data_IF_845574389626
#
_entry.id   IF_845574389626
#
_cell.length_a   1.000
_cell.length_b   1.000
_cell.length_c   1.000
_cell.angle_alpha   90.00
_cell.angle_beta   90.00
_cell.angle_gamma   90.00
#
_symmetry.space_group_name_H-M   'P 1'
#
loop_
_entity.id
_entity.type
_entity.pdbx_description
1 polymer ?
#
# COMPACT_ATOMS: atom_id res chain seq x y z
N UNK A 1 32.99 9.12 -26.07
CA UNK A 1 33.01 7.94 -25.03
C UNK A 1 31.46 7.71 -24.34
N UNK A 2 31.14 8.23 -23.34
CA UNK A 2 29.88 8.49 -22.62
C UNK A 2 28.84 8.58 -23.44
N UNK A 3 28.56 9.30 -24.54
CA UNK A 3 27.10 8.97 -25.61
C UNK A 3 26.68 7.72 -25.71
N UNK A 4 28.18 6.87 -26.17
CA UNK A 4 28.00 5.37 -26.87
C UNK A 4 27.53 4.28 -25.48
N UNK A 5 27.76 4.53 -24.38
CA UNK A 5 27.51 4.21 -23.27
C UNK A 5 26.15 4.31 -23.14
N UNK A 6 25.78 5.64 -22.51
CA UNK A 6 24.40 5.78 -22.39
C UNK A 6 23.24 4.83 -23.22
N UNK A 7 23.87 5.44 -25.09
CA UNK A 7 22.75 4.28 -25.87
C UNK A 7 22.80 2.99 -25.49
N UNK A 8 23.94 2.25 -25.42
CA UNK A 8 24.26 0.77 -25.30
C UNK A 8 23.43 0.38 -23.70
N UNK A 9 23.53 1.09 -23.00
CA UNK A 9 22.56 1.21 -21.46
C UNK A 9 21.31 0.96 -21.82
N UNK A 10 20.71 2.08 -22.41
CA UNK A 10 19.48 2.20 -22.80
C UNK A 10 18.85 1.10 -24.06
N UNK A 11 19.70 0.92 -24.92
CA UNK A 11 19.19 -0.68 -25.85
C UNK A 11 19.12 -1.96 -25.18
N UNK A 12 20.35 -2.03 -24.14
CA UNK A 12 19.62 -3.13 -23.24
C UNK A 12 18.84 -3.35 -22.53
N UNK A 13 18.52 -1.89 -22.18
CA UNK A 13 17.35 -1.93 -21.16
C UNK A 13 15.92 -1.80 -21.72
N UNK A 14 15.49 -1.46 -23.07
CA UNK A 14 14.48 -1.38 -24.06
C UNK A 14 14.30 -3.05 -24.77
N UNK A 15 15.55 -4.00 -24.64
CA UNK A 15 15.77 -5.39 -25.12
C UNK A 15 14.76 -6.27 -23.45
N UNK A 16 15.53 -5.71 -22.17
CA UNK A 16 14.81 -6.29 -21.04
C UNK A 16 13.49 -6.02 -21.11
N UNK A 17 13.01 -4.77 -21.40
CA UNK A 17 11.65 -4.52 -20.67
C UNK A 17 11.02 -5.17 -22.17
N UNK A 18 12.06 -5.26 -23.13
CA UNK A 18 10.87 -5.85 -24.56
C UNK A 18 10.13 -7.35 -24.09
N UNK A 19 11.27 -8.14 -23.94
CA UNK A 19 10.90 -9.48 -22.92
C UNK A 19 10.86 -9.54 -22.03
N UNK A 20 10.37 -9.02 -21.21
CA UNK A 20 9.97 -8.78 -19.87
C UNK A 20 8.59 -8.32 -19.85
N UNK A 21 7.91 -7.72 -20.94
CA UNK A 21 6.38 -7.54 -21.74
C UNK A 21 5.77 -8.72 -22.31
N UNK A 22 6.68 -9.20 -22.98
CA UNK A 22 6.43 -10.37 -24.10
C UNK A 22 6.11 -11.53 -22.75
N UNK A 23 7.08 -11.77 -21.90
CA UNK A 23 6.62 -12.90 -20.79
C UNK A 23 5.21 -12.68 -20.11
N UNK A 24 5.45 -11.16 -19.98
CA UNK A 24 3.84 -10.92 -18.78
C UNK A 24 2.60 -11.08 -19.86
N UNK A 25 2.90 -10.56 -20.80
CA UNK A 25 1.31 -11.66 -21.93
C UNK A 25 0.93 -12.55 -22.36
N UNK A 26 2.34 -13.03 -22.14
CA UNK A 26 2.06 -14.72 -22.61
C UNK A 26 1.56 -15.41 -21.09
N UNK A 27 1.84 -15.07 -19.96
CA UNK A 27 1.59 -15.17 -18.82
C UNK A 27 0.15 -14.41 -17.94
N UNK A 28 -0.49 -14.07 -18.87
CA UNK A 28 -1.60 -13.21 -19.11
C UNK A 28 -1.70 -12.07 -17.49
N UNK A 29 -0.47 -11.30 -17.47
CA UNK A 29 0.13 -10.63 -16.28
C UNK A 29 0.06 -9.05 -16.85
N UNK A 30 -1.39 -8.70 -17.51
CA UNK A 30 -1.34 -7.55 -17.76
C UNK A 30 -2.56 -6.54 -16.76
N UNK A 31 -2.68 -5.44 -17.17
CA UNK A 31 -2.97 -4.40 -16.61
C UNK A 31 -2.73 -4.03 -15.21
N UNK A 32 -3.86 -4.46 -13.94
CA UNK A 32 -3.23 -4.05 -12.60
C UNK A 32 -2.59 -5.54 -12.21
N UNK A 33 -3.04 -6.63 -13.04
CA UNK A 33 -2.03 -7.92 -12.18
C UNK A 33 -0.94 -7.82 -11.49
N UNK A 34 0.06 -6.94 -11.76
CA UNK A 34 1.07 -6.64 -10.99
C UNK A 34 0.88 -5.78 -9.69
N UNK A 35 -0.13 -5.34 -9.27
CA UNK A 35 -0.46 -4.60 -8.07
C UNK A 35 -1.18 -5.32 -7.41
N UNK A 36 -2.25 -6.38 -8.01
CA UNK A 36 -2.69 -7.15 -6.94
C UNK A 36 -1.88 -8.24 -6.74
N UNK A 37 -0.74 -8.93 -7.88
CA UNK A 37 -0.01 -10.52 -7.52
C UNK A 37 1.47 -10.33 -7.47
N UNK A 38 1.94 -9.04 -7.22
CA UNK A 38 3.09 -8.77 -7.54
C UNK A 38 4.02 -9.54 -6.74
N UNK A 39 3.62 -9.53 -4.97
CA UNK A 39 4.07 -10.15 -4.29
C UNK A 39 3.42 -11.81 -4.14
N UNK A 40 4.04 -12.72 -4.45
CA UNK A 40 3.19 -14.03 -4.29
C UNK A 40 2.90 -14.23 -2.85
N UNK A 41 4.19 -14.01 -2.03
CA UNK A 41 3.62 -14.62 -0.63
C UNK A 41 2.85 -13.30 0.35
N UNK A 42 2.46 -11.82 0.04
CA UNK A 42 1.30 -11.24 0.05
C UNK A 42 -0.16 -11.36 -0.57
N UNK A 43 0.06 -12.33 -1.56
CA UNK A 43 -0.80 -12.14 -2.64
C UNK A 43 -1.61 -13.46 -2.68
N UNK A 44 -0.89 -14.71 -2.37
CA UNK A 44 -1.37 -16.48 -2.43
C UNK A 44 -2.41 -16.11 -1.46
N UNK A 45 -3.27 -16.98 -1.65
CA UNK A 45 -4.60 -17.52 -0.82
C UNK A 45 -4.46 -18.97 -0.75
N UNK A 46 -4.00 -19.36 0.71
CA UNK A 46 -4.81 -21.07 0.31
C UNK A 46 -6.20 -21.40 0.94
N UNK A 47 -6.24 -21.99 -0.03
CA UNK A 47 -7.76 -22.67 -0.58
C UNK A 47 -8.18 -23.13 0.81
N UNK A 48 -7.26 -24.06 1.75
CA UNK A 48 -8.11 -24.36 3.08
C UNK A 48 -8.36 -23.40 4.72
N UNK A 49 -7.83 -22.27 3.97
CA UNK A 49 -7.49 -21.26 5.34
C UNK A 49 -8.48 -20.57 5.41
N UNK A 50 -8.44 -20.47 7.12
CA UNK A 50 -10.28 -19.55 7.43
C UNK A 50 -10.22 -17.88 7.03
N UNK A 51 -10.91 -17.61 7.05
CA UNK A 51 -11.21 -16.06 6.53
C UNK A 51 -10.77 -15.83 6.99
N UNK A 52 -9.04 -14.61 6.75
CA UNK A 52 -8.46 -13.65 7.75
C UNK A 52 -9.71 -12.38 7.84
N UNK A 53 -9.55 -11.82 9.24
CA UNK A 53 -10.27 -10.87 9.43
C UNK A 53 -9.59 -9.71 8.43
N UNK A 54 -8.37 -9.36 8.21
CA UNK A 54 -7.65 -8.43 6.94
C UNK A 54 -7.37 -9.34 5.92
N UNK A 55 -7.99 -9.21 4.78
CA UNK A 55 -7.50 -9.93 3.73
C UNK A 55 -6.49 -9.85 3.12
N UNK A 56 -6.00 -8.55 3.55
CA UNK A 56 -4.31 -7.94 3.00
C UNK A 56 -3.90 -6.94 4.13
N UNK A 57 -2.57 -6.81 4.18
CA UNK A 57 -1.90 -6.05 4.93
C UNK A 57 -0.79 -5.13 4.09
N UNK A 58 -1.20 -3.64 4.28
CA UNK A 58 -0.07 -3.51 3.32
C UNK A 58 1.07 -1.87 4.50
N UNK A 59 1.65 -1.49 3.99
CA UNK A 59 2.50 -0.50 4.48
C UNK A 59 2.46 0.77 3.36
N UNK A 60 2.16 1.84 4.09
CA UNK A 60 2.85 2.84 3.39
C UNK A 60 3.67 3.72 3.69
N UNK A 61 4.78 3.67 3.26
CA UNK A 61 5.66 4.80 3.37
C UNK A 61 5.48 5.81 3.65
N UNK A 62 5.38 6.88 4.54
CA UNK A 62 5.15 8.15 4.40
C UNK A 62 5.63 9.60 3.44
N UNK A 63 6.53 8.65 2.97
CA UNK A 63 7.41 9.68 1.69
C UNK A 63 7.80 10.75 1.80
N UNK A 64 8.60 10.83 3.13
CA UNK A 64 8.65 12.49 3.15
C UNK A 64 9.59 13.27 2.29
N UNK A 65 9.88 12.36 1.27
CA UNK A 65 10.84 12.98 0.23
C UNK A 65 9.86 13.61 -1.21
N UNK A 66 8.73 12.71 -1.43
CA UNK A 66 7.74 13.57 -1.87
C UNK A 66 7.10 14.85 -1.46
N UNK A 67 7.19 14.66 -0.43
CA UNK A 67 6.81 15.88 0.36
C UNK A 67 7.07 17.11 0.19
N UNK A 68 8.59 17.31 -0.19
CA UNK A 68 9.20 18.53 -0.70
C UNK A 68 8.99 19.18 -2.21
N UNK A 69 8.09 18.08 -2.85
CA UNK A 69 8.83 17.89 -4.52
C UNK A 69 7.00 18.91 -4.87
N UNK A 70 6.15 18.80 -4.49
CA UNK A 70 4.70 19.11 -4.36
C UNK A 70 3.96 20.53 -3.84
N UNK A 71 4.58 21.50 -4.66
CA UNK A 71 3.74 22.73 -3.70
C UNK A 71 2.45 22.85 -3.92
N UNK A 72 1.99 22.08 -4.27
CA UNK A 72 0.29 22.16 -4.41
C UNK A 72 -0.59 20.98 -4.18
N UNK A 73 -0.29 20.00 -3.14
CA UNK A 73 -1.58 19.14 -2.49
C UNK A 73 -0.79 19.03 -1.31
N UNK A 74 -1.95 19.13 -0.46
CA UNK A 74 -1.43 18.45 1.15
C UNK A 74 -0.94 17.20 1.34
N UNK A 75 -0.42 16.70 2.44
CA UNK A 75 0.06 15.20 2.74
C UNK A 75 -1.07 14.44 2.48
N UNK A 76 -1.79 14.86 2.57
CA UNK A 76 -3.60 13.63 2.97
C UNK A 76 -3.80 13.82 1.22
N UNK A 77 -3.62 14.38 0.69
CA UNK A 77 -4.37 13.79 -0.79
C UNK A 77 -3.39 13.04 -1.86
N UNK A 78 -1.95 12.47 -1.28
CA UNK A 78 -1.56 11.18 -1.63
C UNK A 78 -2.14 10.24 -0.67
N UNK A 79 -2.37 10.62 0.67
CA UNK A 79 -2.60 9.35 1.36
C UNK A 79 -4.33 8.70 0.43
N UNK A 80 -5.43 9.51 0.55
CA UNK A 80 -6.75 9.70 0.02
C UNK A 80 -6.51 9.11 -1.53
N UNK A 81 -5.86 9.25 -2.29
CA UNK A 81 -5.59 8.30 -3.58
C UNK A 81 -5.51 7.34 -3.76
N UNK A 82 -4.35 7.01 -2.81
CA UNK A 82 -3.59 5.46 -2.41
C UNK A 82 -4.87 4.93 -1.79
N UNK A 83 -5.77 5.40 -0.60
CA UNK A 83 -6.87 4.77 -0.25
C UNK A 83 -7.83 3.98 -0.76
N UNK A 84 -8.10 5.15 -2.11
CA UNK A 84 -9.17 4.88 -3.12
C UNK A 84 -8.76 3.91 -4.16
N UNK A 85 -7.16 3.32 -4.39
CA UNK A 85 -6.42 2.65 -5.36
C UNK A 85 -7.26 1.50 -4.79
N UNK A 86 -6.37 1.63 -3.45
CA UNK A 86 -6.88 0.13 -2.20
C UNK A 86 -7.97 -0.45 -2.52
N UNK A 87 -9.24 0.68 -2.35
CA UNK A 87 -10.16 -0.08 -1.90
C UNK A 87 -11.26 -0.74 -4.04
N UNK A 88 -10.65 0.22 -4.74
CA UNK A 88 -10.77 -0.36 -5.94
C UNK A 88 -10.10 -1.50 -6.34
N UNK A 89 -8.87 -2.21 -5.93
CA UNK A 89 -8.30 -2.94 -6.13
C UNK A 89 -8.64 -4.60 -5.60
N UNK A 90 -9.25 -4.15 -3.79
CA UNK A 90 -9.51 -5.14 -3.12
C UNK A 90 -9.89 -5.33 -2.10
N UNK A 91 -11.39 -4.60 -2.33
CA UNK A 91 -12.29 -4.36 -1.76
C UNK A 91 -13.22 -5.84 -1.92
N UNK A 92 -12.62 -6.13 -3.40
CA UNK A 92 -13.90 -7.82 -3.22
C UNK A 92 -13.21 -8.61 -2.64
N UNK A 93 -11.68 -8.71 -2.37
CA UNK A 93 -11.35 -9.25 -0.95
C UNK A 93 -11.50 -9.47 0.22
N UNK A 94 -12.14 -8.28 0.75
CA UNK A 94 -12.59 -7.99 1.90
C UNK A 94 -11.91 -6.53 2.74
N UNK A 95 -11.61 -6.78 3.89
CA UNK A 95 -11.44 -5.59 4.26
C UNK A 95 -9.19 -5.76 4.40
N UNK A 96 -8.76 -4.37 3.73
CA UNK A 96 -7.71 -4.50 4.20
C UNK A 96 -6.76 -3.87 5.33
N UNK A 97 -5.75 -4.24 5.63
CA UNK A 97 -5.71 -3.56 6.96
C UNK A 97 -4.23 -2.42 6.12
N UNK A 98 -3.94 -1.39 6.56
CA UNK A 98 -2.24 -0.73 6.37
C UNK A 98 -1.74 0.21 7.14
N UNK A 99 -0.59 -0.29 7.45
CA UNK A 99 0.26 0.96 7.98
C UNK A 99 0.77 1.79 7.86
N UNK A 100 0.38 3.42 8.12
CA UNK A 100 0.87 4.27 8.20
C UNK A 100 1.18 5.68 9.62
N UNK A 101 2.53 6.25 9.21
CA UNK A 101 2.78 7.06 10.75
C UNK A 101 1.85 7.61 10.99
N UNK A 102 0.92 8.47 9.87
CA UNK A 102 0.13 10.09 10.13
C UNK A 102 -0.97 9.14 10.95
N UNK A 103 -1.92 7.90 10.59
CA UNK A 103 -2.74 7.23 10.29
C UNK A 103 -3.78 8.07 11.71
N UNK A 104 -3.63 8.35 12.55
CA UNK A 104 -4.12 8.95 13.97
C UNK A 104 -5.01 10.57 13.30
N UNK A 105 -4.43 10.99 12.72
CA UNK A 105 -5.10 12.07 11.73
C UNK A 105 -5.59 11.82 10.68
N UNK A 106 -4.65 10.99 9.06
CA UNK A 106 -5.24 10.71 8.56
C UNK A 106 -6.51 9.44 8.09
N UNK A 107 -7.32 9.20 9.03
CA UNK A 107 -8.33 8.17 9.20
C UNK A 107 -9.48 9.18 9.19
N UNK A 108 -9.30 10.54 10.14
CA UNK A 108 -10.06 11.74 10.33
C UNK A 108 -10.65 12.21 9.31
N UNK A 109 -9.56 12.22 7.82
CA UNK A 109 -9.64 13.22 6.92
C UNK A 109 -10.01 11.79 5.94
N UNK A 110 -9.84 11.41 5.73
CA UNK A 110 -10.62 9.80 4.94
C UNK A 110 -12.03 9.61 5.55
N UNK A 111 -12.31 9.32 6.90
CA UNK A 111 -13.48 9.29 6.91
C UNK A 111 -14.36 10.46 6.66
N UNK A 112 -13.65 11.76 6.41
CA UNK A 112 -15.01 12.75 5.66
C UNK A 112 -14.39 13.12 4.24
N UNK A 113 -13.55 12.38 3.55
CA UNK A 113 -13.82 12.31 2.19
C UNK A 113 -14.65 11.58 1.41
N UNK A 114 -15.08 12.23 -0.05
CA UNK A 114 -16.26 11.65 -0.61
C UNK A 114 -16.32 10.21 -0.48
N UNK A 115 -15.68 9.26 0.12
CA UNK A 115 -15.14 8.19 -0.27
C UNK A 115 -15.51 7.28 1.26
N UNK A 116 -15.42 7.85 2.05
CA UNK A 116 -15.22 7.32 3.82
C UNK A 116 -16.32 6.64 3.77
N UNK A 117 -17.32 6.10 3.41
CA UNK A 117 -18.00 5.05 4.17
C UNK A 117 -17.07 4.11 3.25
N UNK A 118 -16.94 3.72 2.35
CA UNK A 118 -15.79 2.77 1.76
C UNK A 118 -14.63 2.60 2.37
N UNK A 119 -14.23 3.61 2.84
CA UNK A 119 -12.71 3.53 3.50
C UNK A 119 -12.96 3.20 4.86
N UNK A 120 -14.06 3.08 5.36
CA UNK A 120 -14.45 3.04 7.09
C UNK A 120 -14.87 1.11 6.84
N UNK A 121 -15.39 0.91 5.68
CA UNK A 121 -15.69 -0.22 5.21
C UNK A 121 -14.51 -1.39 4.51
N UNK A 122 -14.07 -1.10 3.59
CA UNK A 122 -12.94 -1.73 3.02
C UNK A 122 -11.51 -1.80 3.99
N UNK A 123 -11.15 -0.14 4.48
CA UNK A 123 -9.85 -0.38 4.89
C UNK A 123 -9.56 0.15 6.39
N UNK A 124 -9.06 -1.22 7.41
CA UNK A 124 -8.61 -0.82 8.61
C UNK A 124 -7.03 -0.12 8.40
N UNK A 125 -6.76 0.92 9.33
CA UNK A 125 -5.31 1.46 9.24
C UNK A 125 -4.74 1.25 10.61
N UNK A 126 -3.42 1.29 10.91
CA UNK A 126 -2.94 1.52 12.08
C UNK A 126 -1.86 1.89 11.61
N UNK A 127 -0.56 2.63 13.00
CA UNK A 127 0.34 3.36 13.13
C UNK A 127 1.25 2.21 13.40
N UNK A 128 2.65 2.60 12.64
CA UNK A 128 3.85 0.89 13.02
C UNK A 128 4.15 0.86 14.42
N UNK A 129 4.76 -0.18 14.31
CA UNK A 129 4.77 -0.52 16.13
C UNK A 129 5.77 0.60 16.69
N UNK A 130 6.62 0.78 15.98
CA UNK A 130 7.86 1.84 16.90
C UNK A 130 7.30 3.12 16.92
N UNK A 131 7.05 4.22 15.85
CA UNK A 131 6.08 5.08 15.45
C UNK A 131 4.98 5.26 16.43
N UNK A 132 4.26 4.33 16.32
CA UNK A 132 2.52 4.06 17.17
C UNK A 132 3.13 4.33 19.03
N UNK A 133 4.24 3.94 19.55
CA UNK A 133 4.62 3.68 20.97
C UNK A 133 5.03 5.95 21.33
N UNK A 134 5.33 5.84 20.55
CA UNK A 134 5.88 7.32 20.62
C UNK A 134 4.69 8.73 20.63
N UNK A 135 3.53 8.10 20.04
CA UNK A 135 1.81 8.78 20.00
C UNK A 135 1.15 8.53 21.65
N UNK A 136 0.41 9.64 21.63
CA UNK A 136 -0.22 9.80 22.89
C UNK A 136 -1.05 8.25 23.31
N UNK A 137 -1.56 8.08 24.58
CA UNK A 137 -2.20 6.63 25.11
C UNK A 137 -3.26 6.30 24.39
N UNK A 138 -4.07 7.29 23.77
CA UNK A 138 -4.86 7.27 22.79
C UNK A 138 -5.12 7.00 21.57
N UNK A 139 -3.81 7.57 21.17
CA UNK A 139 -3.84 6.45 19.86
C UNK A 139 -3.33 5.41 19.68
N UNK A 140 -2.52 4.99 20.86
CA UNK A 140 -1.83 3.67 20.93
C UNK A 140 -2.79 3.06 21.26
N UNK A 141 -4.15 2.91 21.82
CA UNK A 141 -5.15 2.37 22.08
C UNK A 141 -6.01 2.07 20.95
N UNK A 142 -6.12 2.92 20.17
CA UNK A 142 -6.98 2.74 19.04
C UNK A 142 -6.11 2.70 17.41
N UNK A 143 -4.65 2.77 17.44
CA UNK A 143 -4.53 2.30 16.17
C UNK A 143 -2.82 1.64 16.42
N UNK A 144 -2.71 1.42 17.34
CA UNK A 144 -1.19 0.42 17.79
C UNK A 144 -1.81 -0.95 17.37
N UNK A 145 -0.52 -1.38 16.09
CA UNK A 145 -1.47 -3.13 15.96
C UNK A 145 -1.30 -4.18 17.02
N UNK A 146 -0.14 -3.84 17.84
CA UNK A 146 -0.34 -4.86 19.53
C UNK A 146 -1.85 -4.79 19.37
N UNK A 147 -2.82 -3.78 19.67
CA UNK A 147 -4.45 -4.06 20.16
C UNK A 147 -5.62 -4.36 19.13
N UNK A 148 -4.84 -4.36 17.98
CA UNK A 148 -5.50 -4.69 16.66
C UNK A 148 -5.46 -6.12 16.53
N UNK A 149 -7.05 -6.95 17.29
CA UNK A 149 -7.34 -8.00 16.72
C UNK A 149 -7.16 -8.38 14.78
N UNK A 150 -6.26 -9.64 14.75
CA UNK A 150 -6.09 -10.04 13.11
C UNK A 150 -4.60 -9.33 12.28
N UNK A 151 -4.09 -8.35 13.04
CA UNK A 151 -2.72 -7.89 12.60
C UNK A 151 -1.38 -8.60 13.11
N UNK A 152 -1.71 -9.46 13.78
CA UNK A 152 -0.32 -10.67 14.03
C UNK A 152 0.74 -9.94 14.60
N UNK A 153 2.13 -10.84 13.69
CA UNK A 153 3.28 -9.85 14.24
C UNK A 153 3.69 -9.08 13.27
N UNK A 154 2.88 -7.99 12.11
CA UNK A 154 3.40 -7.40 11.28
C UNK A 154 3.84 -6.34 12.58
N UNK A 155 5.03 -5.63 12.14
CA UNK A 155 5.30 -4.29 12.40
C UNK A 155 4.73 -3.19 11.89
N UNK A 156 4.48 -3.15 10.77
CA UNK A 156 3.74 -2.66 9.93
C UNK A 156 4.67 -1.38 9.51
N UNK A 157 6.11 -1.48 8.81
CA UNK A 157 7.17 -0.46 9.14
C UNK A 157 8.06 -0.81 7.70
N UNK A 158 7.85 0.04 7.13
CA UNK A 158 9.18 0.61 6.07
C UNK A 158 9.73 1.55 5.90
#
# INVERSE_FOLDING_TARGET
LLARFSETVDAFRDILDTVDNRVRIALGRTGDWRRKYGCPTCSYKCADEAPLRFSRQLTMDGNNSHKRFISAATPDTYGLAMDKEIIRLFASEGMTQFGYDINCAHATTASRSSFGDAYKQFIHAVVGSFHGHAHGRSCQLCSHPLYILGSGREPFEG
#
